data_IF_700452601943
#
_entry.id   IF_700452601943
#
_cell.length_a   1.000
_cell.length_b   1.000
_cell.length_c   1.000
_cell.angle_alpha   90.00
_cell.angle_beta   90.00
_cell.angle_gamma   90.00
#
_symmetry.space_group_name_H-M   'P 1'
#
loop_
_entity.id
_entity.type
_entity.pdbx_description
1 polymer ?
#
# COMPACT_ATOMS: atom_id res chain seq x y z
N UNK A 1 -8.33 15.63 -3.48
CA UNK A 1 -7.88 14.85 -4.98
C UNK A 1 -8.62 15.15 -6.72
N UNK A 2 -7.51 15.73 -7.62
CA UNK A 2 -8.99 15.92 -8.71
C UNK A 2 -8.96 14.69 -9.38
N UNK A 3 -7.50 13.77 -9.43
CA UNK A 3 -7.44 12.16 -10.01
C UNK A 3 -6.72 11.78 -9.08
N UNK A 4 -7.59 10.75 -8.88
CA UNK A 4 -6.56 9.61 -7.88
C UNK A 4 -6.54 8.18 -8.76
N UNK A 5 -5.33 8.07 -9.73
CA UNK A 5 -4.63 6.77 -9.79
C UNK A 5 -3.80 5.71 -9.17
N UNK A 6 -4.51 4.87 -9.10
CA UNK A 6 -3.77 3.66 -8.41
C UNK A 6 -3.91 2.14 -9.30
N UNK A 7 -2.00 1.79 -9.77
CA UNK A 7 -1.93 0.75 -10.66
C UNK A 7 -1.03 -0.25 -9.85
N UNK A 8 -1.04 -1.77 -9.98
CA UNK A 8 -0.36 -2.37 -9.82
C UNK A 8 -1.48 -3.77 -9.77
N UNK A 9 -1.10 -4.61 -8.59
CA UNK A 9 -1.91 -5.81 -7.95
C UNK A 9 -3.18 -5.14 -7.88
N UNK A 10 -4.22 -5.82 -8.68
CA UNK A 10 -5.59 -5.30 -8.23
C UNK A 10 -6.58 -5.01 -6.85
N UNK A 11 -6.31 -6.42 -6.62
CA UNK A 11 -7.01 -6.23 -5.29
C UNK A 11 -6.26 -4.96 -4.39
N UNK A 12 -5.52 -5.19 -4.25
CA UNK A 12 -4.49 -4.02 -3.19
C UNK A 12 -4.95 -2.25 -3.96
N UNK A 13 -4.76 -2.62 -5.24
CA UNK A 13 -4.84 -0.84 -5.82
C UNK A 13 -6.33 -0.58 -5.46
N UNK A 14 -7.20 -1.60 -5.39
CA UNK A 14 -8.57 -1.37 -5.13
C UNK A 14 -8.72 -0.91 -3.61
N UNK A 15 -8.34 -1.56 -2.70
CA UNK A 15 -8.83 -1.45 -1.48
C UNK A 15 -8.09 -0.31 -0.94
N UNK A 16 -6.62 0.32 -1.50
CA UNK A 16 -6.10 1.48 -1.18
C UNK A 16 -6.17 2.68 -1.56
N UNK A 17 -7.02 2.52 -3.07
CA UNK A 17 -7.54 4.11 -3.57
C UNK A 17 -8.58 3.98 -2.67
N UNK A 18 -9.72 3.07 -2.18
CA UNK A 18 -10.98 3.43 -1.20
C UNK A 18 -10.67 3.82 0.21
N UNK A 19 -9.47 3.27 0.68
CA UNK A 19 -8.71 3.75 1.97
C UNK A 19 -8.91 5.33 2.20
N UNK A 20 -7.81 5.58 0.88
CA UNK A 20 -7.25 7.25 0.65
C UNK A 20 -8.78 8.13 0.35
N UNK A 21 -9.64 7.57 -0.60
CA UNK A 21 -10.88 8.30 -0.70
C UNK A 21 -11.96 8.16 0.08
N UNK A 22 -11.45 7.69 1.44
CA UNK A 22 -12.72 7.32 2.65
C UNK A 22 -11.92 8.64 3.51
N UNK A 23 -10.89 9.15 3.83
CA UNK A 23 -9.74 9.92 4.75
C UNK A 23 -9.95 11.06 3.93
N UNK A 24 -9.86 11.04 2.70
CA UNK A 24 -9.44 12.46 1.96
C UNK A 24 -10.51 13.81 2.06
N UNK A 25 -10.24 14.76 2.37
CA UNK A 25 -11.48 15.59 2.57
C UNK A 25 -11.81 15.84 0.96
N UNK A 26 -13.28 15.77 0.53
CA UNK A 26 -14.03 15.71 -0.26
C UNK A 26 -13.92 17.85 -0.64
N UNK A 27 -13.91 18.19 0.19
CA UNK A 27 -14.48 19.52 0.01
C UNK A 27 -13.01 20.38 0.12
N UNK A 28 -11.62 19.86 -0.09
CA UNK A 28 -10.53 20.55 -0.34
C UNK A 28 -10.50 21.51 -1.83
N UNK A 29 -9.95 22.55 -0.91
CA UNK A 29 -10.03 23.46 -2.61
C UNK A 29 -8.89 23.50 -3.27
N UNK A 30 -7.56 22.59 -2.82
CA UNK A 30 -6.57 22.29 -3.25
C UNK A 30 -6.85 21.09 -4.26
N UNK A 31 -6.34 21.22 -5.31
CA UNK A 31 -6.80 20.16 -6.60
C UNK A 31 -5.21 19.81 -7.03
N UNK A 32 -4.91 18.04 -6.74
CA UNK A 32 -3.80 17.49 -7.10
C UNK A 32 -3.90 16.42 -8.02
N UNK A 33 -3.79 16.17 -8.32
CA UNK A 33 -3.24 14.42 -9.51
C UNK A 33 -2.35 13.73 -8.87
N UNK A 34 -2.85 12.47 -8.09
CA UNK A 34 -2.20 11.27 -7.75
C UNK A 34 -1.78 10.67 -8.43
N UNK A 35 -0.87 9.76 -8.40
CA UNK A 35 -0.44 8.30 -8.78
C UNK A 35 -0.14 7.66 -8.06
N UNK A 36 -0.59 6.12 -7.53
CA UNK A 36 0.14 5.23 -6.93
C UNK A 36 0.42 4.14 -7.85
N UNK A 37 1.72 3.33 -7.56
CA UNK A 37 2.22 2.43 -8.50
C UNK A 37 2.37 1.21 -7.20
N UNK A 38 1.77 0.52 -7.07
CA UNK A 38 2.11 -0.92 -5.89
C UNK A 38 2.84 -2.11 -6.89
N UNK A 39 3.82 -2.30 -5.98
CA UNK A 39 4.59 -3.61 -6.00
C UNK A 39 4.33 -4.74 -5.08
N UNK A 40 3.92 -5.96 -5.59
CA UNK A 40 3.85 -6.73 -3.86
C UNK A 40 5.03 -7.64 -4.40
N UNK A 41 5.95 -7.87 -3.12
CA UNK A 41 6.63 -9.46 -3.46
C UNK A 41 6.25 -10.05 -2.39
N UNK A 42 6.56 -11.42 -2.70
CA UNK A 42 6.79 -12.52 -2.16
C UNK A 42 8.05 -13.33 -2.12
N UNK A 43 8.62 -13.62 -0.45
CA UNK A 43 9.66 -14.22 -0.51
C UNK A 43 10.09 -15.33 0.95
N UNK A 44 10.53 -16.51 0.41
CA UNK A 44 10.71 -17.39 1.28
C UNK A 44 11.69 -16.77 2.62
N UNK A 45 11.18 -17.16 3.74
CA UNK A 45 11.73 -16.59 5.00
C UNK A 45 12.36 -17.71 5.92
N UNK A 46 11.46 -18.42 6.58
CA UNK A 46 11.89 -19.74 6.93
C UNK A 46 12.05 -21.28 5.78
N UNK A 47 12.44 -21.93 6.41
CA UNK A 47 12.48 -23.50 5.83
C UNK A 47 12.75 -24.36 7.31
N UNK A 48 11.72 -25.12 7.48
CA UNK A 48 11.81 -26.47 8.02
C UNK A 48 13.23 -27.57 7.49
N UNK A 49 13.75 -28.24 8.79
CA UNK A 49 14.97 -29.25 8.26
C UNK A 49 14.43 -30.31 6.90
N UNK A 50 13.30 -30.13 6.73
CA UNK A 50 13.39 -30.85 5.27
C UNK A 50 13.28 -30.00 3.88
N UNK A 51 13.77 -29.18 4.48
CA UNK A 51 13.23 -27.77 3.06
C UNK A 51 12.05 -27.38 2.99
N UNK A 52 10.79 -27.87 3.62
CA UNK A 52 9.28 -27.21 3.64
C UNK A 52 9.92 -25.88 4.14
N UNK A 53 8.59 -24.70 3.47
CA UNK A 53 8.93 -23.58 3.72
C UNK A 53 7.80 -23.56 4.88
N UNK A 54 8.30 -22.77 5.77
CA UNK A 54 7.76 -22.84 6.86
C UNK A 54 6.68 -20.77 7.42
N UNK A 55 7.57 -20.32 6.76
CA UNK A 55 7.02 -18.86 6.56
C UNK A 55 7.67 -18.03 5.74
N UNK A 56 6.57 -16.81 5.21
CA UNK A 56 6.78 -15.91 3.81
C UNK A 56 7.22 -15.05 4.39
N UNK A 57 7.79 -14.02 3.58
CA UNK A 57 7.83 -12.38 3.71
C UNK A 57 6.75 -11.88 2.73
N UNK A 58 5.64 -11.05 3.03
CA UNK A 58 5.22 -9.93 2.36
C UNK A 58 5.86 -8.69 2.38
N UNK A 59 6.09 -7.99 0.90
CA UNK A 59 6.43 -7.11 0.73
C UNK A 59 5.61 -6.01 -0.20
N UNK A 60 5.32 -5.20 0.26
CA UNK A 60 4.41 -3.86 -0.31
C UNK A 60 5.18 -2.76 -0.25
N UNK A 61 5.32 -2.53 -1.42
CA UNK A 61 5.89 -1.22 -2.04
C UNK A 61 4.87 -0.26 -2.47
N UNK A 62 4.88 1.56 -2.08
CA UNK A 62 3.79 2.20 -3.04
C UNK A 62 4.73 3.07 -3.12
N UNK A 63 4.81 3.64 -4.38
CA UNK A 63 5.45 4.67 -5.18
C UNK A 63 4.43 6.10 -5.39
N UNK A 64 4.09 7.02 -4.80
CA UNK A 64 3.35 8.42 -4.75
C UNK A 64 3.56 9.35 -5.63
N UNK A 65 3.05 9.76 -6.80
CA UNK A 65 3.59 10.78 -7.23
C UNK A 65 2.15 11.81 -7.27
N UNK A 66 2.62 12.95 -6.68
CA UNK A 66 1.72 13.66 -6.44
C UNK A 66 2.05 15.57 -7.15
N UNK A 67 1.23 15.61 -7.76
CA UNK A 67 0.99 16.93 -8.30
C UNK A 67 0.38 18.02 -8.42
N UNK A 68 0.86 19.27 -7.76
CA UNK A 68 0.22 20.31 -7.14
C UNK A 68 -0.41 20.97 -8.69
N UNK A 69 -1.48 21.24 -9.02
CA UNK A 69 -1.74 21.69 -10.20
C UNK A 69 -1.93 23.38 -10.36
N UNK A 70 -1.87 23.87 -9.51
CA UNK A 70 -2.06 25.58 -8.91
C UNK A 70 -0.18 25.74 -9.33
N UNK A 71 1.10 24.75 -8.72
CA UNK A 71 2.04 25.59 -9.18
C UNK A 71 2.87 24.19 -10.22
N UNK A 72 2.52 23.21 -10.57
CA UNK A 72 2.69 22.37 -11.77
C UNK A 72 3.83 21.37 -10.70
N UNK A 73 4.21 21.04 -9.54
CA UNK A 73 5.45 20.87 -8.70
C UNK A 73 5.00 19.24 -8.64
N UNK A 74 6.08 18.53 -8.99
CA UNK A 74 5.34 17.39 -8.98
C UNK A 74 6.78 16.32 -7.17
N UNK A 75 5.89 15.82 -6.44
CA UNK A 75 6.41 15.26 -5.40
C UNK A 75 6.32 13.94 -5.66
N UNK A 76 7.72 12.94 -5.17
CA UNK A 76 7.60 11.37 -5.22
C UNK A 76 7.97 10.75 -3.99
N UNK A 77 7.45 9.74 -3.56
CA UNK A 77 7.82 9.31 -2.59
C UNK A 77 7.12 7.92 -2.40
N UNK A 78 8.21 6.84 -2.03
CA UNK A 78 8.34 5.32 -2.00
C UNK A 78 7.50 4.88 -0.45
N UNK A 79 7.11 3.95 -0.75
CA UNK A 79 6.67 3.81 1.08
C UNK A 79 6.48 2.15 1.07
N UNK A 80 7.39 1.26 1.82
CA UNK A 80 7.10 -0.09 1.97
C UNK A 80 7.11 -0.94 3.14
N UNK A 81 6.16 -1.45 3.26
CA UNK A 81 5.49 -2.33 4.95
C UNK A 81 5.70 -3.79 4.52
N UNK A 82 5.98 -4.49 5.37
CA UNK A 82 6.33 -5.74 5.22
C UNK A 82 5.77 -6.49 6.40
N UNK A 83 5.00 -7.90 5.78
CA UNK A 83 4.07 -8.70 7.24
C UNK A 83 4.60 -9.96 6.77
N UNK A 84 5.38 -10.81 7.61
CA UNK A 84 5.28 -12.14 7.60
C UNK A 84 3.82 -12.49 7.72
N UNK A 85 3.80 -14.06 7.30
CA UNK A 85 2.58 -15.05 7.62
C UNK A 85 3.27 -16.54 7.90
N UNK A 86 2.89 -17.28 8.56
CA UNK A 86 2.82 -18.69 8.68
C UNK A 86 2.48 -19.57 7.80
N UNK A 87 3.12 -20.78 7.62
CA UNK A 87 2.47 -21.41 6.58
C UNK A 87 1.59 -22.72 7.30
N UNK A 88 0.47 -22.55 7.35
CA UNK A 88 -0.12 -23.35 8.76
C UNK A 88 -0.22 -24.65 7.71
N UNK A 89 -0.77 -26.23 8.39
CA UNK A 89 -0.89 -27.31 8.21
C UNK A 89 -1.90 -27.31 7.12
N UNK A 90 -2.52 -26.67 7.72
CA UNK A 90 -4.30 -27.30 6.73
C UNK A 90 -4.16 -25.39 5.49
N UNK A 91 -4.19 -26.25 3.96
CA UNK A 91 -3.51 -25.05 3.22
C UNK A 91 -5.02 -23.84 3.09
N UNK A 92 -5.99 -24.21 3.73
CA UNK A 92 -7.30 -22.66 3.74
C UNK A 92 -6.61 -21.70 5.15
N UNK A 93 -6.10 -22.17 5.54
CA UNK A 93 -5.32 -21.69 7.05
C UNK A 93 -4.36 -20.45 6.24
N UNK A 94 -3.46 -20.80 5.69
CA UNK A 94 -2.55 -20.66 4.99
C UNK A 94 -2.84 -19.22 4.50
N UNK A 95 -3.59 -19.82 3.42
CA UNK A 95 -4.19 -18.51 2.52
C UNK A 95 -5.24 -17.67 3.49
N UNK A 96 -5.33 -17.77 4.35
CA UNK A 96 -6.26 -16.79 5.47
C UNK A 96 -4.94 -16.16 5.98
N UNK A 97 -4.17 -16.61 6.32
CA UNK A 97 -2.66 -15.72 6.72
C UNK A 97 -2.38 -14.98 6.08
N UNK A 98 -2.12 -15.42 4.61
CA UNK A 98 -1.71 -14.40 3.95
C UNK A 98 -2.72 -13.38 3.46
N UNK A 99 -3.93 -13.65 3.61
CA UNK A 99 -5.01 -12.58 2.85
C UNK A 99 -4.73 -11.31 4.66
N UNK A 100 -5.13 -11.95 5.51
CA UNK A 100 -4.59 -10.66 7.04
C UNK A 100 -3.40 -10.36 6.82
N UNK A 101 -2.12 -10.68 6.24
CA UNK A 101 -0.93 -10.13 6.01
C UNK A 101 -1.20 -9.21 5.10
N UNK A 102 -1.84 -9.06 3.63
CA UNK A 102 -1.97 -8.33 2.46
C UNK A 102 -3.02 -7.41 3.55
N UNK A 103 -4.05 -7.69 4.13
CA UNK A 103 -5.10 -6.80 4.30
C UNK A 103 -4.10 -5.36 5.46
N UNK A 104 -3.31 -6.09 6.23
CA UNK A 104 -2.47 -5.32 6.82
C UNK A 104 -1.54 -4.34 6.51
N UNK A 105 -0.99 -4.98 5.47
CA UNK A 105 0.14 -4.01 4.96
C UNK A 105 -0.55 -2.99 4.41
N UNK A 106 -1.40 -3.28 3.52
CA UNK A 106 -2.22 -2.15 2.68
C UNK A 106 -2.87 -1.35 3.89
N UNK A 107 -3.51 -1.03 4.94
CA UNK A 107 -4.08 -0.75 5.69
C UNK A 107 -2.58 0.38 6.60
N UNK A 108 -1.56 -0.40 6.18
CA UNK A 108 -0.82 0.41 6.85
C UNK A 108 0.30 1.48 5.78
N UNK A 109 0.05 1.10 4.24
CA UNK A 109 0.32 1.87 3.06
C UNK A 109 -0.60 2.91 3.23
N UNK A 110 -1.85 2.90 3.51
CA UNK A 110 -2.61 3.74 3.09
C UNK A 110 -2.60 4.96 4.13
N UNK A 111 -2.37 4.71 5.65
CA UNK A 111 -2.62 5.75 6.59
C UNK A 111 -0.55 6.40 6.20
N UNK A 112 -0.12 5.72 5.90
CA UNK A 112 1.51 6.18 5.77
C UNK A 112 1.53 7.29 4.64
N UNK A 113 0.57 6.97 3.32
CA UNK A 113 0.16 7.43 2.25
C UNK A 113 -0.26 9.23 2.37
N UNK A 114 -1.65 8.65 3.82
CA UNK A 114 -2.62 9.95 4.07
C UNK A 114 -1.46 10.89 4.61
N UNK A 115 -1.40 10.13 5.22
CA UNK A 115 -0.37 10.71 6.81
C UNK A 115 0.89 12.13 5.92
N UNK A 116 1.35 11.42 4.96
CA UNK A 116 2.39 12.19 3.80
C UNK A 116 1.97 13.29 2.93
N UNK A 117 0.47 13.08 2.66
CA UNK A 117 -0.14 13.94 2.06
C UNK A 117 -0.75 15.36 3.15
N UNK A 118 -1.18 15.09 4.17
CA UNK A 118 -1.68 16.00 5.01
C UNK A 118 -0.68 16.56 5.24
N UNK A 119 0.54 16.32 5.82
CA UNK A 119 2.03 17.31 5.96
C UNK A 119 2.14 17.63 4.73
N UNK A 120 2.03 17.71 3.07
CA UNK A 120 2.88 18.14 2.44
C UNK A 120 1.86 18.83 1.98
N UNK A 121 0.44 18.83 2.18
CA UNK A 121 -0.71 19.87 1.81
C UNK A 121 -0.54 21.30 3.25
N UNK A 122 0.13 20.95 4.16
CA UNK A 122 0.49 21.94 5.68
C UNK A 122 0.83 22.99 4.95
N UNK A 123 2.44 22.34 4.55
CA UNK A 123 3.33 23.05 4.27
C UNK A 123 3.36 24.25 3.14
N UNK A 124 2.09 24.11 2.39
CA UNK A 124 1.26 24.77 1.32
C UNK A 124 0.86 26.46 1.46
#
# INVERSE_FOLDING_TARGET
FQNLNVTGERRIAYSLKNNILLISDKNSKNKYDSKIEIVVKKKNKTKDSKGQITRYNLSLSATLELKKLATNTTIQKTFIRKADYDVADIHSNTIDNENNARKNVTQQISDDIINYITISMRGM
#
